data_IF_349725504549
#
_entry.id   IF_349725504549
#
_cell.length_a   1.000
_cell.length_b   1.000
_cell.length_c   1.000
_cell.angle_alpha   90.00
_cell.angle_beta   90.00
_cell.angle_gamma   90.00
#
_symmetry.space_group_name_H-M   'P 1'
#
loop_
_entity.id
_entity.type
_entity.pdbx_description
1 polymer ?
#
# COMPACT_ATOMS: atom_id res chain seq x y z
N UNK A 1 -14.83 1.86 -0.11
CA UNK A 1 -14.36 1.82 0.94
C UNK A 1 -12.65 1.27 1.02
N UNK A 2 -11.93 0.87 -0.12
CA UNK A 2 -10.64 0.63 -0.56
C UNK A 2 -9.91 2.60 -0.94
N UNK A 3 -10.98 3.02 -0.99
CA UNK A 3 -11.19 4.56 -1.46
C UNK A 3 -10.91 5.69 -0.18
N UNK A 4 -11.58 4.81 0.89
CA UNK A 4 -10.87 5.59 1.85
C UNK A 4 -9.29 5.29 2.64
N UNK A 5 -9.14 4.37 2.21
CA UNK A 5 -7.76 3.50 2.29
C UNK A 5 -6.60 4.79 1.83
N UNK A 6 -7.09 4.75 0.18
CA UNK A 6 -6.66 5.33 -0.21
C UNK A 6 -6.44 7.30 0.28
N UNK A 7 -7.41 7.45 0.41
CA UNK A 7 -7.56 9.27 0.79
C UNK A 7 -6.61 9.52 2.23
N UNK A 8 -7.03 8.23 3.24
CA UNK A 8 -5.96 8.30 4.36
C UNK A 8 -4.62 8.18 3.74
N UNK A 9 -4.16 7.67 3.56
CA UNK A 9 -2.96 7.49 2.57
C UNK A 9 -2.30 9.16 1.57
N UNK A 10 -3.35 9.34 1.05
CA UNK A 10 -2.96 10.51 0.66
C UNK A 10 -2.42 11.58 1.21
N UNK A 11 -3.47 11.89 2.33
CA UNK A 11 -3.62 13.17 3.14
C UNK A 11 -1.97 12.89 4.40
N UNK A 12 -1.76 11.61 4.33
CA UNK A 12 -0.37 11.80 5.33
C UNK A 12 0.56 12.40 5.19
N UNK A 13 0.64 13.23 5.61
CA UNK A 13 2.02 14.33 5.96
C UNK A 13 3.52 14.33 6.91
N UNK A 14 2.60 13.10 7.62
CA UNK A 14 3.93 12.23 8.72
C UNK A 14 3.99 11.13 8.87
N UNK A 15 5.02 10.68 9.78
CA UNK A 15 4.85 9.01 9.35
C UNK A 15 3.51 8.95 10.52
N UNK A 16 2.97 7.71 10.32
CA UNK A 16 1.91 7.18 11.01
C UNK A 16 2.22 6.88 12.42
N UNK A 17 1.27 6.54 13.58
CA UNK A 17 1.46 6.99 14.79
C UNK A 17 1.04 5.36 14.78
N UNK A 18 1.87 4.42 15.89
CA UNK A 18 1.28 3.25 16.40
C UNK A 18 1.02 2.13 15.51
N UNK A 19 -0.22 1.88 15.28
CA UNK A 19 -0.68 0.68 14.73
C UNK A 19 -1.52 1.38 13.62
N UNK A 20 -1.53 2.12 13.16
CA UNK A 20 -2.22 2.68 12.16
C UNK A 20 -2.11 2.16 10.57
N UNK A 21 -1.21 1.74 9.95
CA UNK A 21 -0.68 0.85 8.62
C UNK A 21 -1.28 -0.37 9.08
N UNK A 22 -1.30 -0.82 9.77
CA UNK A 22 -2.04 -2.58 10.69
C UNK A 22 -3.58 -2.46 10.26
N UNK A 23 -4.31 -1.25 11.25
CA UNK A 23 -5.50 -0.87 10.99
C UNK A 23 -6.29 -0.58 9.79
N UNK A 24 -5.62 0.18 8.66
CA UNK A 24 -5.54 0.62 6.92
C UNK A 24 -5.78 -1.13 6.83
N UNK A 25 -4.35 -1.77 6.78
CA UNK A 25 -4.38 -3.15 6.51
C UNK A 25 -5.70 -4.39 6.80
N UNK A 26 -5.97 -3.82 8.20
CA UNK A 26 -7.14 -4.57 8.63
C UNK A 26 -8.73 -4.26 7.63
N UNK A 27 -8.68 -2.67 7.33
CA UNK A 27 -9.58 -2.34 6.66
C UNK A 27 -9.75 -3.51 5.20
N UNK A 28 -8.68 -3.41 4.66
CA UNK A 28 -8.62 -3.51 3.26
C UNK A 28 -8.77 -5.22 3.18
N UNK A 29 -8.17 -6.45 4.24
CA UNK A 29 -8.35 -7.91 4.43
C UNK A 29 -9.77 -7.56 4.82
N UNK A 30 -10.79 -6.80 5.20
CA UNK A 30 -11.99 -7.28 5.34
C UNK A 30 -13.19 -6.68 4.34
N UNK A 31 -12.62 -5.94 3.85
CA UNK A 31 -13.14 -5.46 1.95
C UNK A 31 -12.87 -6.79 1.51
N UNK A 32 -11.52 -7.34 1.49
CA UNK A 32 -11.29 -8.31 0.50
C UNK A 32 -12.33 -9.84 0.75
N UNK A 33 -12.77 -9.98 1.99
CA UNK A 33 -13.71 -11.13 2.89
C UNK A 33 -14.97 -11.10 2.22
N UNK A 34 -14.88 -9.85 1.76
CA UNK A 34 -16.73 -9.30 1.69
C UNK A 34 -17.02 -10.35 0.06
N UNK A 35 -17.76 -10.94 -0.23
CA UNK A 35 -18.05 -11.65 -1.66
C UNK A 35 -18.72 -11.07 -2.15
N UNK A 36 -18.91 -9.72 -2.18
CA UNK A 36 -19.36 -8.46 -2.62
C UNK A 36 -18.29 -7.93 -3.67
N UNK A 37 -16.99 -8.17 -3.63
CA UNK A 37 -15.74 -7.67 -4.01
C UNK A 37 -14.87 -8.70 -5.23
N UNK A 38 -15.10 -8.41 -6.00
CA UNK A 38 -14.17 -9.24 -7.11
C UNK A 38 -12.86 -9.39 -6.89
N UNK A 39 -12.00 -10.25 -6.97
CA UNK A 39 -10.56 -10.21 -6.30
C UNK A 39 -9.80 -9.34 -7.24
N UNK A 40 -10.37 -9.09 -8.70
CA UNK A 40 -10.08 -8.16 -9.70
C UNK A 40 -10.24 -6.64 -9.64
N UNK A 41 -11.06 -6.46 -8.24
CA UNK A 41 -11.22 -5.03 -7.76
C UNK A 41 -10.00 -4.72 -6.55
N UNK A 42 -9.21 -5.68 -6.11
CA UNK A 42 -8.27 -5.88 -4.86
C UNK A 42 -6.72 -5.33 -5.86
N UNK A 43 -6.40 -6.47 -6.63
CA UNK A 43 -5.93 -6.76 -7.53
C UNK A 43 -5.65 -4.67 -8.03
N UNK A 44 -6.42 -4.46 -8.78
CA UNK A 44 -6.60 -3.25 -9.35
C UNK A 44 -6.08 -1.87 -8.66
N UNK A 45 -6.30 -2.07 -7.03
CA UNK A 45 -6.53 -1.11 -6.31
C UNK A 45 -4.81 -0.74 -5.80
N UNK A 46 -4.72 -2.29 -5.75
CA UNK A 46 -3.01 -2.25 -5.23
C UNK A 46 -2.34 -1.48 -6.38
N UNK A 47 -2.20 -1.90 -7.57
CA UNK A 47 -1.68 -1.47 -8.56
C UNK A 47 -1.80 -0.28 -8.73
N UNK A 48 -2.87 0.27 -9.00
CA UNK A 48 -3.24 1.77 -9.20
C UNK A 48 -2.58 2.82 -7.91
N UNK A 49 -2.48 2.10 -6.89
CA UNK A 49 -2.17 2.64 -5.94
C UNK A 49 -0.67 2.81 -5.94
N UNK A 50 -0.35 1.90 -5.96
CA UNK A 50 1.26 1.93 -6.43
C UNK A 50 1.59 2.81 -7.23
N UNK A 51 1.06 2.71 -8.32
CA UNK A 51 1.78 3.74 -9.42
C UNK A 51 1.12 5.25 -8.83
N UNK A 52 0.60 5.97 -8.21
CA UNK A 52 -0.05 6.68 -7.61
C UNK A 52 1.25 7.57 -6.61
N UNK A 53 1.50 6.56 -5.90
CA UNK A 53 2.30 6.51 -4.57
C UNK A 53 3.73 7.00 -5.32
N UNK A 54 4.66 6.25 -6.14
CA UNK A 54 5.63 6.20 -6.63
C UNK A 54 6.19 7.35 -7.73
N UNK A 55 4.87 7.70 -7.96
CA UNK A 55 4.31 8.87 -9.09
C UNK A 55 4.92 10.47 -8.25
N UNK A 56 3.96 10.26 -7.49
CA UNK A 56 4.22 10.99 -6.01
C UNK A 56 5.54 11.52 -5.21
N UNK A 57 6.13 9.97 -5.28
CA UNK A 57 7.80 10.30 -4.68
C UNK A 57 8.84 10.83 -5.60
N UNK A 58 8.24 10.32 -7.06
CA UNK A 58 9.26 10.96 -8.56
C UNK A 58 9.38 12.31 -8.81
N UNK A 59 7.68 12.77 -8.87
CA UNK A 59 7.73 14.35 -8.64
C UNK A 59 8.32 14.96 -7.46
N UNK A 60 8.12 14.62 -6.51
CA UNK A 60 8.79 15.12 -5.55
C UNK A 60 9.63 14.75 -4.10
N UNK A 61 11.00 14.55 -4.70
CA UNK A 61 12.25 13.59 -4.08
C UNK A 61 12.57 14.32 -2.92
N UNK A 62 12.45 15.69 -3.06
CA UNK A 62 12.69 16.25 -1.45
C UNK A 62 11.78 16.89 -0.56
N UNK A 63 10.57 15.80 -0.83
CA UNK A 63 9.19 16.19 -0.06
C UNK A 63 9.28 14.78 0.55
N UNK A 64 9.33 14.90 2.22
CA UNK A 64 10.06 13.57 2.94
C UNK A 64 8.36 13.28 3.46
N UNK A 65 7.14 14.07 3.30
CA UNK A 65 5.37 13.62 2.74
C UNK A 65 5.44 12.06 1.71
N UNK A 66 5.87 12.73 0.64
CA UNK A 66 6.37 11.72 -0.47
C UNK A 66 6.63 10.16 0.20
N UNK A 67 7.79 10.67 0.64
CA UNK A 67 8.10 9.62 0.92
C UNK A 67 7.88 8.71 2.19
N UNK A 68 7.23 9.33 3.06
CA UNK A 68 6.48 8.23 4.22
C UNK A 68 5.07 7.79 3.42
N UNK A 69 4.63 8.31 2.69
CA UNK A 69 3.43 7.82 1.85
C UNK A 69 3.75 6.04 1.45
N UNK A 70 5.03 6.37 0.52
CA UNK A 70 5.44 5.27 -0.14
C UNK A 70 5.82 3.97 0.86
N UNK A 71 6.27 4.77 1.64
CA UNK A 71 7.10 3.70 3.27
C UNK A 71 5.76 3.28 3.95
N UNK A 72 4.57 3.95 4.02
CA UNK A 72 3.33 3.47 4.60
C UNK A 72 2.82 2.41 3.92
N UNK A 73 2.62 2.67 2.49
CA UNK A 73 2.07 1.81 1.38
C UNK A 73 2.70 0.29 1.73
N UNK A 74 4.17 0.38 1.63
CA UNK A 74 5.08 -0.84 1.56
C UNK A 74 4.71 -1.63 3.03
N UNK A 75 4.31 -0.84 3.90
CA UNK A 75 3.90 -1.52 5.38
C UNK A 75 2.82 -1.94 5.08
N UNK A 76 1.84 -1.39 4.54
CA UNK A 76 0.00 -1.91 4.47
C UNK A 76 0.20 -3.24 3.64
N UNK A 77 1.24 -3.03 2.66
CA UNK A 77 1.01 -4.17 1.54
C UNK A 77 1.80 -5.16 2.69
N UNK A 78 3.18 -5.27 3.04
CA UNK A 78 3.35 -6.15 3.86
C UNK A 78 3.00 -6.92 4.98
N UNK A 79 2.28 -5.96 5.47
CA UNK A 79 1.36 -6.25 6.91
C UNK A 79 0.09 -7.87 6.05
N UNK A 80 -0.61 -7.07 4.79
CA UNK A 80 -1.42 -7.90 3.88
C UNK A 80 -0.80 -9.11 3.44
N UNK A 81 0.61 -9.11 3.61
CA UNK A 81 0.87 -10.47 2.53
C UNK A 81 1.16 -11.66 3.70
N UNK A 82 1.06 -11.20 4.63
CA UNK A 82 1.16 -11.83 5.66
C UNK A 82 -0.03 -12.37 6.53
N UNK A 83 -0.79 -11.58 6.83
CA UNK A 83 -2.69 -12.20 6.63
C UNK A 83 -3.27 -13.10 5.78
N UNK A 84 -2.90 -12.39 4.49
CA UNK A 84 -4.15 -12.55 3.50
C UNK A 84 -3.48 -13.79 2.78
N UNK A 85 -3.07 -14.79 2.46
CA UNK A 85 -2.26 -15.84 1.45
C UNK A 85 -2.99 -16.03 -0.27
N UNK A 86 -4.21 -15.35 0.21
CA UNK A 86 -4.84 -15.25 -1.70
C UNK A 86 -4.56 -14.08 -1.56
N UNK A 87 -3.67 -12.90 -1.38
CA UNK A 87 -3.25 -11.59 -1.92
C UNK A 87 -1.72 -11.87 -2.62
N UNK A 88 -1.09 -12.47 -1.88
CA UNK A 88 0.01 -12.32 -1.94
C UNK A 88 0.54 -12.49 -3.58
N UNK A 89 0.02 -13.15 -4.47
CA UNK A 89 0.40 -13.18 -6.10
C UNK A 89 0.80 -11.74 -6.65
N UNK A 90 -0.20 -11.00 -5.57
CA UNK A 90 -0.24 -9.50 -5.73
C UNK A 90 0.73 -8.50 -5.01
N UNK A 91 0.26 -8.82 -3.85
CA UNK A 91 1.58 -8.29 -3.22
C UNK A 91 2.60 -8.33 -2.98
N UNK A 92 3.04 -9.64 -3.69
CA UNK A 92 4.72 -10.27 -3.81
C UNK A 92 6.00 -9.23 -4.65
N UNK A 93 5.20 -8.71 -5.43
CA UNK A 93 5.78 -8.55 -6.82
C UNK A 93 5.51 -6.66 -6.93
N UNK A 94 4.96 -6.06 -5.94
CA UNK A 94 4.66 -4.43 -5.74
C UNK A 94 5.55 -4.25 -4.22
N UNK A 95 6.19 -5.05 -2.90
CA UNK A 95 6.87 -5.17 -2.30
C UNK A 95 8.64 -5.50 -2.91
N UNK A 96 8.39 -6.06 -3.42
CA UNK A 96 10.28 -6.71 -4.21
C UNK A 96 10.23 -5.40 -5.16
N UNK A 97 9.75 -4.50 -5.99
CA UNK A 97 9.46 -3.14 -6.48
C UNK A 97 9.89 -2.71 -5.64
N UNK A 98 9.42 -2.38 -4.44
CA UNK A 98 9.57 -1.45 -3.60
C UNK A 98 11.42 -1.25 -3.25
N UNK A 99 11.63 -2.43 -2.66
CA UNK A 99 13.10 -2.62 -1.89
C UNK A 99 14.55 -2.47 -3.45
N UNK A 100 13.56 -2.92 -4.50
CA UNK A 100 14.43 -2.43 -6.00
C UNK A 100 14.86 -1.26 -5.66
N UNK A 101 13.44 -0.48 -6.06
CA UNK A 101 13.39 0.57 -6.40
C UNK A 101 14.23 1.60 -5.21
N UNK A 102 14.28 1.23 -4.01
CA UNK A 102 15.21 1.96 -2.50
C UNK A 102 16.31 1.64 -2.39
N UNK A 103 16.71 0.82 -3.37
CA UNK A 103 18.15 0.04 -3.57
C UNK A 103 18.76 -0.83 -2.70
N UNK A 104 17.98 -1.79 -1.72
CA UNK A 104 17.88 -2.86 -1.19
C UNK A 104 18.33 -4.07 -1.73
N UNK A 105 17.25 -4.12 -2.77
CA UNK A 105 17.52 -5.79 -3.96
C UNK A 105 18.47 -5.08 -5.00
N UNK A 106 19.28 -5.77 -5.66
CA UNK A 106 19.62 -5.77 -7.15
C UNK A 106 18.33 -6.32 -7.72
#
# INVERSE_FOLDING_TARGET
>A
MLDVVANVLAQQKKPFLDDEEERLAMIVLRVSQNSNHATDSISRFFNETDIIRWTDYTEHPHKNEAYYRVSSWKRLMMTLYFMAPSMQPTLLPLVTKYFQKMGYLD
#
